data_IF_743220628691
#
_entry.id   IF_743220628691
#
_cell.length_a   1.000
_cell.length_b   1.000
_cell.length_c   1.000
_cell.angle_alpha   90.00
_cell.angle_beta   90.00
_cell.angle_gamma   90.00
#
_symmetry.space_group_name_H-M   'P 1'
#
loop_
_entity.id
_entity.type
_entity.pdbx_description
1 polymer ?
#
# COMPACT_ATOMS: atom_id res chain seq x y z
N UNK A 1 0.96 -18.87 9.06
CA UNK A 1 0.10 -17.70 9.32
C UNK A 1 -1.42 -17.93 9.17
N UNK A 2 -2.23 -17.38 9.57
CA UNK A 2 -3.64 -17.31 9.17
C UNK A 2 -4.39 -16.05 9.05
N UNK A 3 -5.13 -15.85 8.40
CA UNK A 3 -5.74 -14.33 7.67
C UNK A 3 -6.57 -13.66 8.95
N UNK A 4 -6.23 -12.65 9.11
CA UNK A 4 -6.77 -11.86 10.35
C UNK A 4 -8.01 -11.28 9.53
N UNK A 5 -9.54 -11.56 9.59
CA UNK A 5 -10.53 -11.25 8.88
C UNK A 5 -11.54 -10.45 9.69
N UNK A 6 -11.62 -10.03 10.89
CA UNK A 6 -12.26 -9.84 11.88
C UNK A 6 -13.68 -10.29 11.86
N UNK A 7 -14.74 -9.77 12.63
CA UNK A 7 -16.01 -10.32 12.91
C UNK A 7 -16.72 -11.03 11.59
N UNK A 8 -16.59 -9.95 10.72
CA UNK A 8 -17.20 -10.08 8.90
C UNK A 8 -16.70 -9.88 8.29
N UNK A 9 -15.85 -10.29 8.00
CA UNK A 9 -14.54 -10.75 6.89
C UNK A 9 -13.80 -9.44 6.08
N UNK A 10 -14.46 -8.49 6.72
CA UNK A 10 -14.15 -6.80 6.12
C UNK A 10 -12.70 -6.43 6.83
N UNK A 11 -11.80 -7.00 7.56
CA UNK A 11 -10.79 -6.38 8.24
C UNK A 11 -9.74 -6.16 6.96
N UNK A 12 -8.98 -5.31 7.32
CA UNK A 12 -8.05 -4.45 6.65
C UNK A 12 -8.25 -3.68 5.35
N UNK A 13 -9.31 -2.85 5.55
CA UNK A 13 -10.07 -1.68 4.62
C UNK A 13 -8.86 -0.38 5.49
N UNK A 14 -7.62 -0.43 5.54
CA UNK A 14 -6.99 0.56 5.94
C UNK A 14 -6.59 1.35 5.60
N UNK A 15 -7.07 1.56 3.84
CA UNK A 15 -7.28 2.47 2.91
C UNK A 15 -7.97 3.91 3.11
N UNK A 16 -9.20 3.28 4.40
CA UNK A 16 -10.09 4.28 4.89
C UNK A 16 -9.75 4.51 6.06
N UNK A 17 -8.69 4.28 6.79
CA UNK A 17 -8.23 4.84 8.21
C UNK A 17 -8.10 6.65 7.74
N UNK A 18 -8.48 7.60 8.78
CA UNK A 18 -7.82 8.72 8.93
C UNK A 18 -6.22 9.03 8.92
N UNK A 19 -6.03 9.89 8.16
CA UNK A 19 -4.10 9.58 8.31
C UNK A 19 -4.30 11.39 8.50
N UNK A 20 -5.66 12.34 8.05
CA UNK A 20 -5.40 13.69 7.82
C UNK A 20 -6.68 14.03 8.22
N UNK A 21 -6.74 14.86 9.39
CA UNK A 21 -8.24 14.65 10.00
C UNK A 21 -9.19 16.22 9.75
N UNK A 22 -8.61 17.07 8.71
CA UNK A 22 -9.10 17.77 8.07
C UNK A 22 -8.96 17.91 6.25
N UNK A 23 -8.92 16.72 6.11
CA UNK A 23 -8.15 16.09 4.64
C UNK A 23 -9.55 16.00 3.81
N UNK A 24 -9.09 15.50 3.04
CA UNK A 24 -9.90 15.32 1.49
C UNK A 24 -11.31 14.31 1.78
N UNK A 25 -12.64 14.73 0.86
CA UNK A 25 -13.30 14.17 1.05
C UNK A 25 -13.54 12.44 0.65
N UNK A 26 -13.89 11.45 0.87
CA UNK A 26 -13.81 10.11 0.99
C UNK A 26 -15.14 9.87 -0.16
N UNK A 27 -15.37 8.76 -0.96
CA UNK A 27 -16.62 8.47 -1.26
C UNK A 27 -17.47 7.35 -0.51
N UNK A 28 -16.55 6.82 0.63
CA UNK A 28 -16.78 6.08 1.76
C UNK A 28 -17.49 7.40 2.61
N UNK A 29 -17.85 8.12 2.58
CA UNK A 29 -18.30 9.02 3.27
C UNK A 29 -17.52 9.76 4.74
N UNK A 30 -16.42 8.92 4.62
CA UNK A 30 -15.32 10.18 5.71
C UNK A 30 -14.68 11.04 4.85
N UNK A 31 -13.81 11.90 5.90
CA UNK A 31 -12.23 12.42 5.40
C UNK A 31 -11.29 11.60 5.48
N UNK A 32 -9.99 12.31 5.02
CA UNK A 32 -8.78 12.36 5.15
C UNK A 32 -8.51 10.72 4.97
N UNK A 33 -9.21 9.84 4.42
CA UNK A 33 -8.81 8.39 4.25
C UNK A 33 -7.74 8.29 3.34
N UNK A 34 -6.57 7.01 4.10
CA UNK A 34 -5.31 6.89 3.32
C UNK A 34 -4.85 6.89 2.18
N UNK A 35 -5.72 6.25 1.08
CA UNK A 35 -6.03 6.28 0.31
C UNK A 35 -6.31 7.18 -0.86
N UNK A 36 -7.02 8.22 -0.20
CA UNK A 36 -6.42 9.77 -1.67
C UNK A 36 -5.54 10.49 -1.23
N UNK A 37 -4.22 9.62 -0.50
CA UNK A 37 -2.83 10.32 -0.40
C UNK A 37 -1.88 8.89 -0.91
N UNK A 38 -1.78 7.98 -0.85
CA UNK A 38 -1.14 6.90 -0.75
C UNK A 38 -1.60 5.83 -1.79
N UNK A 39 -2.03 6.31 -3.09
CA UNK A 39 -2.73 5.53 -4.23
C UNK A 39 -3.07 5.57 -5.23
N UNK A 40 -3.59 5.15 -6.39
CA UNK A 40 -3.91 5.79 -7.53
C UNK A 40 -4.96 6.84 -7.69
N UNK A 41 -5.77 6.61 -6.72
CA UNK A 41 -6.84 7.86 -6.95
C UNK A 41 -6.36 8.95 -6.57
N UNK A 42 -4.78 9.64 -6.02
CA UNK A 42 -4.05 10.78 -6.16
C UNK A 42 -3.76 10.69 -7.45
N UNK A 43 -3.89 10.49 -8.65
CA UNK A 43 -3.77 10.72 -10.08
C UNK A 43 -4.76 11.57 -10.49
N UNK A 44 -5.93 11.81 -9.99
CA UNK A 44 -7.02 12.76 -10.66
C UNK A 44 -7.24 13.57 -9.66
N UNK A 45 -6.36 14.33 -9.23
CA UNK A 45 -6.17 15.60 -8.40
C UNK A 45 -6.07 16.18 -9.46
N UNK A 46 -7.25 17.36 -9.64
CA UNK A 46 -7.02 18.64 -10.65
C UNK A 46 -6.41 19.99 -10.61
N UNK A 47 -5.42 19.82 -8.99
CA UNK A 47 -4.41 21.02 -9.25
C UNK A 47 -2.91 19.94 -9.35
N UNK A 48 -2.82 18.46 -9.59
CA UNK A 48 -1.86 18.36 -10.00
C UNK A 48 -1.44 18.15 -11.52
N UNK A 49 -0.53 18.30 -12.44
CA UNK A 49 -0.72 18.10 -13.70
C UNK A 49 0.00 17.10 -13.76
N UNK A 50 -0.37 15.88 -13.58
CA UNK A 50 0.51 14.22 -14.18
C UNK A 50 0.30 14.40 -15.34
N UNK A 51 1.22 13.17 -16.09
CA UNK A 51 0.59 13.29 -17.61
C UNK A 51 0.18 11.78 -17.35
N UNK A 52 -0.51 10.82 -16.74
CA UNK A 52 -0.95 9.68 -16.53
C UNK A 52 -1.60 9.39 -15.82
N UNK A 53 -2.55 8.62 -15.26
CA UNK A 53 -3.36 8.16 -14.45
C UNK A 53 -3.13 7.02 -14.33
N UNK A 54 -2.18 6.18 -14.40
CA UNK A 54 -1.55 4.99 -13.92
C UNK A 54 -0.84 4.75 -13.53
N UNK A 55 -0.51 3.64 -12.66
CA UNK A 55 1.14 3.91 -11.94
C UNK A 55 2.34 3.39 -13.13
N UNK A 56 2.00 2.67 -14.07
CA UNK A 56 2.55 1.79 -14.80
C UNK A 56 2.98 2.93 -15.97
N UNK A 57 2.35 4.02 -16.48
CA UNK A 57 2.39 5.10 -17.17
C UNK A 57 3.19 6.34 -16.54
N UNK A 58 3.35 6.25 -15.26
CA UNK A 58 3.41 7.34 -14.29
C UNK A 58 5.18 7.24 -13.79
N UNK A 59 5.23 5.69 -13.61
CA UNK A 59 6.66 5.00 -13.93
C UNK A 59 7.77 5.84 -15.19
N UNK A 60 7.02 5.94 -16.32
CA UNK A 60 7.44 5.83 -17.35
C UNK A 60 8.38 7.16 -17.74
N UNK A 61 7.37 8.19 -17.13
CA UNK A 61 7.46 9.56 -16.77
C UNK A 61 8.36 9.94 -15.87
N UNK A 62 8.79 9.45 -14.54
CA UNK A 62 9.58 9.03 -13.49
C UNK A 62 10.67 8.82 -14.09
N UNK A 63 11.20 7.51 -14.51
CA UNK A 63 12.22 7.26 -15.76
C UNK A 63 12.66 8.45 -16.49
N UNK A 64 12.08 8.90 -17.35
CA UNK A 64 12.57 10.00 -17.84
C UNK A 64 12.84 10.87 -17.50
N UNK A 65 12.98 11.55 -16.04
CA UNK A 65 13.45 13.03 -14.70
C UNK A 65 12.01 13.66 -14.69
N UNK A 66 10.93 13.17 -15.42
CA UNK A 66 9.93 14.36 -15.37
C UNK A 66 9.52 15.24 -13.80
N UNK A 67 9.74 15.97 -13.60
CA UNK A 67 9.95 16.84 -11.66
C UNK A 67 8.90 16.91 -11.28
N UNK A 68 7.43 16.95 -11.95
CA UNK A 68 5.75 16.62 -11.33
C UNK A 68 5.96 15.39 -10.72
N UNK A 69 5.94 14.46 -11.45
CA UNK A 69 5.51 12.82 -11.59
C UNK A 69 6.89 12.33 -10.17
N UNK A 70 7.73 12.99 -10.01
CA UNK A 70 8.81 12.69 -9.31
C UNK A 70 8.51 12.72 -7.80
N UNK A 71 7.95 14.20 -8.02
CA UNK A 71 7.81 14.72 -6.68
C UNK A 71 6.44 14.32 -5.88
N UNK A 72 5.30 14.01 -7.07
CA UNK A 72 4.34 13.56 -6.43
C UNK A 72 4.17 12.21 -6.24
N UNK A 73 5.40 11.13 -6.88
CA UNK A 73 5.61 9.84 -5.92
C UNK A 73 6.19 9.86 -4.74
N UNK A 74 7.74 10.89 -4.27
CA UNK A 74 7.97 11.45 -3.10
C UNK A 74 7.13 11.45 -2.06
N UNK A 75 6.05 12.60 -2.37
CA UNK A 75 5.08 13.16 -1.71
C UNK A 75 4.36 11.84 -0.92
N UNK A 76 4.02 10.50 -2.43
CA UNK A 76 3.05 9.36 -1.61
C UNK A 76 4.50 8.29 -1.22
N UNK A 77 5.29 8.83 -1.58
CA UNK A 77 5.55 7.52 -0.65
C UNK A 77 5.78 8.47 0.94
N UNK A 78 5.95 9.39 1.18
CA UNK A 78 5.71 9.82 2.80
C UNK A 78 3.95 9.49 3.35
N UNK A 79 3.20 9.72 3.04
CA UNK A 79 2.15 9.22 2.73
C UNK A 79 2.13 7.88 2.96
N UNK A 80 2.29 7.10 2.36
CA UNK A 80 2.34 5.42 2.48
C UNK A 80 3.62 4.98 3.78
N UNK A 81 4.89 5.63 4.15
CA UNK A 81 5.24 5.54 5.12
C UNK A 81 4.77 6.14 6.43
N UNK A 82 3.72 7.24 6.39
CA UNK A 82 2.44 7.26 7.07
C UNK A 82 1.56 5.95 7.64
N UNK A 83 0.82 5.84 6.73
CA UNK A 83 -0.19 4.71 7.30
C UNK A 83 0.73 3.34 7.53
N UNK A 84 1.96 3.20 6.42
CA UNK A 84 2.83 1.75 6.92
C UNK A 84 3.01 2.10 8.82
N UNK A 85 3.48 2.93 8.92
CA UNK A 85 3.54 3.29 10.80
C UNK A 85 2.26 3.08 11.65
N UNK A 86 1.39 3.30 11.22
CA UNK A 86 0.37 3.29 11.58
C UNK A 86 0.04 1.37 12.19
N UNK A 87 0.25 1.15 10.93
CA UNK A 87 0.12 -0.79 10.73
C UNK A 87 1.13 -1.15 11.82
N UNK A 88 2.27 -0.55 12.11
CA UNK A 88 2.99 -1.49 12.82
C UNK A 88 2.78 -1.16 14.38
N UNK A 89 2.76 0.02 14.26
CA UNK A 89 2.38 0.00 15.65
C UNK A 89 0.84 -0.35 16.12
N UNK A 90 0.08 -1.05 15.36
CA UNK A 90 -1.26 -1.58 15.63
C UNK A 90 -0.92 -3.20 15.63
N UNK A 91 -0.07 -3.56 14.70
CA UNK A 91 0.21 -5.17 14.74
C UNK A 91 1.35 -5.82 14.87
N UNK A 92 2.47 -4.74 15.32
CA UNK A 92 4.26 -5.41 15.24
C UNK A 92 4.21 -6.58 14.48
N UNK A 93 4.16 -6.23 13.20
CA UNK A 93 4.70 -7.27 12.33
C UNK A 93 5.98 -7.46 11.55
N UNK A 94 6.60 -8.34 11.67
CA UNK A 94 7.40 -8.94 10.98
C UNK A 94 7.87 -8.51 9.95
N UNK A 95 6.64 -8.31 8.76
CA UNK A 95 7.11 -8.43 7.13
C UNK A 95 5.92 -7.00 6.96
N UNK A 96 5.81 -6.16 5.89
CA UNK A 96 5.29 -5.52 5.19
C UNK A 96 5.13 -5.69 4.24
N UNK A 97 4.80 -6.09 3.36
CA UNK A 97 4.79 -6.41 1.50
C UNK A 97 3.83 -5.10 0.95
N UNK A 98 4.33 -4.34 0.37
CA UNK A 98 3.78 -3.37 -0.96
C UNK A 98 3.02 -3.86 -1.84
N UNK A 99 1.78 -4.34 -2.41
CA UNK A 99 1.66 -4.86 -3.61
C UNK A 99 0.75 -3.54 -4.49
N UNK A 100 0.32 -4.71 -5.89
CA UNK A 100 -0.69 -3.83 -6.70
C UNK A 100 0.37 -2.65 -7.16
N UNK A 101 -0.25 -1.86 -8.52
CA UNK A 101 0.46 -1.56 -8.97
C UNK A 101 1.54 -0.35 -8.48
N UNK A 102 1.47 0.36 -7.34
CA UNK A 102 2.64 0.75 -6.94
C UNK A 102 3.63 0.46 -6.58
N UNK A 103 3.78 -1.22 -6.58
CA UNK A 103 4.88 -1.97 -6.39
C UNK A 103 5.58 -1.61 -7.79
N UNK A 104 5.84 -1.26 -8.63
CA UNK A 104 6.12 -1.23 -10.27
C UNK A 104 6.91 0.15 -10.12
N UNK A 105 6.67 1.32 -8.93
CA UNK A 105 6.89 2.39 -8.46
C UNK A 105 7.87 2.65 -6.98
N UNK A 106 8.39 1.64 -6.87
CA UNK A 106 9.16 1.28 -5.23
C UNK A 106 10.47 2.51 -5.64
N UNK A 107 11.41 2.22 -6.88
CA UNK A 107 12.54 3.15 -7.00
C UNK A 107 12.17 4.66 -6.50
N UNK A 108 11.18 4.88 -6.64
CA UNK A 108 10.68 6.82 -6.08
C UNK A 108 9.73 6.68 -5.04
N UNK A 109 9.33 5.72 -4.52
CA UNK A 109 8.44 5.32 -3.29
C UNK A 109 8.75 5.02 -1.91
N UNK A 110 10.03 4.05 -2.46
CA UNK A 110 10.91 3.31 -1.45
C UNK A 110 11.75 4.31 -0.35
N UNK A 111 12.72 4.90 -0.63
CA UNK A 111 13.01 6.02 0.23
C UNK A 111 12.36 6.78 1.16
N UNK A 112 11.10 7.70 0.76
CA UNK A 112 10.25 8.49 1.65
C UNK A 112 9.56 7.61 2.63
N UNK A 113 9.04 6.87 2.06
CA UNK A 113 8.24 5.51 3.21
C UNK A 113 9.34 5.02 3.99
N UNK A 114 10.41 4.47 3.94
CA UNK A 114 11.58 4.05 4.59
C UNK A 114 11.65 5.48 5.91
N UNK A 115 12.06 6.18 4.90
CA UNK A 115 12.22 7.50 5.91
C UNK A 115 11.22 8.05 6.72
N UNK A 116 10.02 8.17 6.41
CA UNK A 116 8.90 8.64 7.44
C UNK A 116 8.80 7.08 8.99
N UNK A 117 8.94 6.05 7.69
CA UNK A 117 8.86 4.89 8.73
C UNK A 117 9.50 5.01 10.20
N UNK A 118 11.00 5.19 9.92
CA UNK A 118 12.65 5.44 10.45
C UNK A 118 12.31 6.60 11.67
N UNK A 119 11.58 7.61 11.03
CA UNK A 119 10.92 8.69 11.87
C UNK A 119 9.96 8.21 12.72
N UNK A 120 9.14 7.77 12.67
CA UNK A 120 7.84 7.79 13.30
C UNK A 120 7.61 6.25 14.33
N UNK A 121 8.43 5.46 14.00
CA UNK A 121 8.11 4.19 14.70
C UNK A 121 9.45 4.09 15.94
N UNK A 122 8.66 3.07 17.03
CA UNK A 122 9.45 3.28 18.41
C UNK A 122 10.96 2.32 17.85
N UNK A 123 11.94 2.61 18.70
CA UNK A 123 13.29 1.62 18.77
C UNK A 123 13.20 -0.09 18.37
N UNK A 124 12.00 -0.42 19.50
CA UNK A 124 12.09 -1.96 19.85
C UNK A 124 10.92 -2.62 18.58
N UNK A 125 10.15 -1.70 18.02
CA UNK A 125 9.59 -2.14 16.74
C UNK A 125 10.34 -2.37 15.67
N UNK A 126 11.84 -2.09 15.36
CA UNK A 126 12.80 -2.00 14.29
C UNK A 126 13.60 -2.81 14.20
N UNK A 127 13.53 -3.96 15.05
CA UNK A 127 14.42 -5.15 15.50
C UNK A 127 14.41 -6.26 14.01
N UNK A 128 13.26 -6.40 13.86
CA UNK A 128 13.15 -7.22 12.94
C UNK A 128 12.04 -6.76 11.60
N UNK A 129 12.15 -6.03 11.78
CA UNK A 129 10.51 -4.98 10.70
C UNK A 129 11.28 -5.23 9.13
N UNK A 130 10.64 -6.10 8.46
CA UNK A 130 11.17 -5.83 6.61
C UNK A 130 9.99 -4.91 6.27
N UNK A 131 10.19 -4.52 5.06
CA UNK A 131 9.54 -3.38 4.64
C UNK A 131 9.85 -3.96 2.77
N UNK A 132 8.90 -5.14 1.90
CA UNK A 132 9.16 -4.96 0.62
C UNK A 132 8.27 -4.76 -0.30
N UNK A 133 8.67 -4.63 -1.75
CA UNK A 133 7.58 -4.44 -2.43
C UNK A 133 7.32 -5.64 -3.26
N UNK A 134 6.41 -5.90 -3.55
CA UNK A 134 5.86 -7.60 -4.19
C UNK A 134 6.13 -7.25 -5.65
N UNK A 135 7.25 -8.53 -6.10
CA UNK A 135 7.50 -9.02 -7.22
C UNK A 135 6.26 -9.32 -8.12
N UNK A 136 4.69 -9.40 -7.69
CA UNK A 136 4.46 -9.74 -8.84
C UNK A 136 3.55 -9.29 -9.11
N UNK A 137 3.29 -7.53 -8.84
CA UNK A 137 2.90 -6.65 -9.28
C UNK A 137 1.26 -6.62 -9.66
N UNK A 138 0.86 -6.25 -10.75
CA UNK A 138 -0.55 -6.35 -10.65
C UNK A 138 -1.27 -7.40 -10.74
N UNK A 139 -0.63 -8.70 -11.42
CA UNK A 139 -1.14 -9.44 -11.38
C UNK A 139 -1.00 -10.42 -9.38
N UNK A 140 -0.85 -9.65 -8.45
CA UNK A 140 -0.67 -10.58 -7.05
C UNK A 140 -2.52 -10.73 -6.86
N UNK A 141 -3.06 -9.73 -7.13
CA UNK A 141 -4.78 -10.14 -6.90
C UNK A 141 -5.25 -11.05 -7.87
N UNK A 142 -4.96 -11.74 -8.81
CA UNK A 142 -5.39 -12.50 -10.15
C UNK A 142 -4.83 -14.04 -9.25
N UNK A 143 -3.37 -13.92 -8.99
CA UNK A 143 -2.99 -15.03 -8.03
C UNK A 143 -3.54 -15.60 -6.89
N UNK A 144 -3.95 -14.25 -6.10
CA UNK A 144 -4.82 -15.02 -4.68
C UNK A 144 -5.94 -15.50 -5.10
N UNK A 145 -6.60 -14.64 -5.99
CA UNK A 145 -7.83 -15.63 -6.14
C UNK A 145 -7.85 -16.95 -6.72
N UNK A 146 -6.81 -16.89 -7.36
CA UNK A 146 -6.56 -18.39 -8.27
C UNK A 146 -6.20 -19.40 -6.84
N UNK A 147 -5.11 -18.94 -6.11
CA UNK A 147 -5.07 -19.79 -4.55
C UNK A 147 -5.76 -19.57 -3.85
N UNK A 148 -6.50 -18.83 -3.67
CA UNK A 148 -8.13 -19.20 -2.90
C UNK A 148 -8.53 -20.37 -3.20
N UNK A 149 -8.97 -19.64 -3.95
CA UNK A 149 -10.50 -21.16 -5.16
C UNK A 149 -9.60 -22.38 -4.96
N UNK A 150 -8.43 -22.73 -4.89
CA UNK A 150 -7.67 -24.24 -5.28
C UNK A 150 -7.70 -24.30 -3.50
N UNK A 151 -7.18 -23.76 -2.97
CA UNK A 151 -7.16 -23.76 -1.14
C UNK A 151 -8.60 -23.95 -0.68
N UNK A 152 -9.57 -23.32 -1.30
CA UNK A 152 -11.03 -23.40 -0.63
C UNK A 152 -11.52 -25.19 -1.18
N UNK A 153 -11.42 -25.45 -2.55
CA UNK A 153 -11.47 -26.55 -3.12
C UNK A 153 -10.62 -27.73 -2.62
N UNK A 154 -9.21 -27.78 -2.49
CA UNK A 154 -8.26 -28.51 -1.80
C UNK A 154 -8.03 -28.65 -0.53
N UNK A 155 -7.82 -27.57 -0.03
CA UNK A 155 -7.36 -27.43 1.94
C UNK A 155 -7.98 -28.04 2.64
N UNK A 156 -9.69 -28.71 2.49
CA UNK A 156 -10.58 -29.93 3.29
C UNK A 156 -10.71 -31.04 3.02
N UNK A 157 -9.67 -31.24 1.92
CA UNK A 157 -9.26 -32.87 1.67
C UNK A 157 -7.93 -33.31 2.96
N UNK A 158 -8.14 -33.67 3.95
CA UNK A 158 -7.21 -34.59 4.65
C UNK A 158 -7.44 -35.73 3.67
N UNK A 159 -6.29 -35.94 3.04
CA UNK A 159 -5.66 -37.30 2.83
C UNK A 159 -5.09 -38.03 3.89
N UNK A 160 -6.01 -38.81 4.62
CA UNK A 160 -5.60 -39.40 5.60
C UNK A 160 -5.29 -40.66 5.02
N UNK A 161 -3.67 -40.78 5.29
CA UNK A 161 -2.87 -41.98 4.27
C UNK A 161 -2.74 -43.02 5.68
#
# INVERSE_FOLDING_TARGET
GELYKGARGYAGETGHMTIEAQGKPCSCGSRGCWELYASEKTYDNPDLSLPAHTTPELVRYAASGQEDTLHHFSTMGEYLGIGVTNLINSFNPELIVIGGALSEAEEWLGEPLRRVVAERTLPYHKQQLEITFSKLGSRGTMIGAGFSAVMHFLGDIRVTL
#
